data_IF_493199482484
#
_entry.id   IF_493199482484
#
_cell.length_a   1.000
_cell.length_b   1.000
_cell.length_c   1.000
_cell.angle_alpha   90.00
_cell.angle_beta   90.00
_cell.angle_gamma   90.00
#
_symmetry.space_group_name_H-M   'P 1'
#
loop_
_entity.id
_entity.type
_entity.pdbx_description
1 polymer ?
#
# COMPACT_ATOMS: atom_id res chain seq x y z
N UNK A 1 -44.31 38.90 1.74
CA UNK A 1 -44.67 39.37 2.22
C UNK A 1 -43.64 40.76 2.46
N UNK A 2 -43.67 41.87 2.96
CA UNK A 2 -43.01 43.24 2.87
C UNK A 2 -41.88 42.67 4.28
N UNK A 3 -40.59 42.89 3.96
CA UNK A 3 -39.79 44.47 4.77
C UNK A 3 -38.77 44.53 4.01
N UNK A 4 -38.35 45.91 3.93
CA UNK A 4 -36.73 46.32 4.08
C UNK A 4 -35.92 46.44 5.02
N UNK A 5 -34.39 46.28 4.94
CA UNK A 5 -33.65 47.43 5.44
C UNK A 5 -32.14 47.45 4.92
N UNK A 6 -31.89 48.68 5.06
CA UNK A 6 -30.76 48.87 4.31
C UNK A 6 -29.13 49.55 4.87
N UNK A 7 -27.97 49.99 4.47
CA UNK A 7 -26.70 50.70 5.43
C UNK A 7 -25.78 49.87 5.91
N UNK A 8 -25.00 49.75 5.65
CA UNK A 8 -23.71 50.80 5.14
C UNK A 8 -22.67 51.23 5.80
N UNK A 9 -21.41 51.58 4.73
CA UNK A 9 -20.31 51.91 5.33
C UNK A 9 -19.12 50.90 6.02
N UNK A 10 -18.13 50.17 5.68
CA UNK A 10 -17.10 51.60 4.89
C UNK A 10 -16.60 52.82 5.64
N UNK A 11 -15.11 52.52 6.40
CA UNK A 11 -13.96 53.15 6.69
C UNK A 11 -12.63 52.43 6.95
N UNK A 12 -11.86 53.03 6.91
CA UNK A 12 -10.17 52.39 6.44
C UNK A 12 -9.20 53.01 6.89
N UNK A 13 -7.71 52.46 6.52
CA UNK A 13 -6.94 53.44 8.07
C UNK A 13 -5.45 52.31 7.85
N UNK A 14 -4.73 53.00 7.23
CA UNK A 14 -3.29 52.79 7.24
C UNK A 14 -2.45 53.16 8.65
N UNK A 15 -1.80 52.39 8.89
CA UNK A 15 -0.90 52.43 9.90
C UNK A 15 0.56 51.80 10.10
N UNK A 16 1.87 52.58 10.18
CA UNK A 16 3.40 51.04 9.94
C UNK A 16 4.18 51.92 11.15
N UNK A 17 5.00 50.60 11.22
CA UNK A 17 6.50 51.04 11.71
C UNK A 17 6.38 50.57 13.39
N UNK A 18 7.36 49.55 13.93
CA UNK A 18 7.87 49.75 15.29
C UNK A 18 7.57 48.46 16.11
N UNK A 19 8.15 47.69 17.03
CA UNK A 19 9.19 47.26 16.25
C UNK A 19 9.99 47.52 17.72
N UNK A 20 10.96 46.11 18.32
CA UNK A 20 11.90 45.46 18.63
C UNK A 20 11.37 43.94 18.85
N UNK A 21 13.04 43.48 18.98
CA UNK A 21 13.52 42.40 19.71
C UNK A 21 12.48 41.44 20.51
N UNK A 22 12.50 40.02 20.57
CA UNK A 22 13.45 38.98 19.78
C UNK A 22 13.14 37.88 20.79
N UNK A 23 13.52 36.78 19.97
CA UNK A 23 13.93 35.06 20.20
C UNK A 23 14.49 34.49 19.17
N UNK A 24 15.27 33.54 19.12
CA UNK A 24 15.86 32.22 19.13
C UNK A 24 15.82 31.50 17.59
N UNK A 25 16.73 31.27 16.93
CA UNK A 25 17.15 30.21 16.03
C UNK A 25 16.70 30.15 14.93
N UNK A 26 17.35 29.45 14.19
CA UNK A 26 18.42 28.90 13.58
C UNK A 26 18.68 28.59 12.08
N UNK A 27 20.26 28.66 11.45
CA UNK A 27 20.47 28.61 10.07
C UNK A 27 19.52 29.05 8.44
N UNK A 28 19.64 28.81 7.46
CA UNK A 28 21.32 28.62 6.99
C UNK A 28 21.59 29.27 5.52
N UNK A 29 22.98 28.52 5.23
CA UNK A 29 23.36 28.86 3.73
C UNK A 29 24.63 30.50 4.14
N UNK A 30 25.61 30.36 3.17
CA UNK A 30 26.13 29.58 1.94
C UNK A 30 27.33 30.28 1.67
N UNK A 31 28.67 30.03 0.72
CA UNK A 31 28.39 29.20 -0.07
C UNK A 31 29.97 28.57 -0.77
N UNK A 32 30.00 27.88 -1.57
CA UNK A 32 31.21 26.78 -2.59
C UNK A 32 32.50 27.29 -2.46
N UNK A 33 33.21 26.58 -3.17
CA UNK A 33 34.92 26.19 -3.79
C UNK A 33 35.74 25.51 -2.53
N UNK A 34 36.79 25.15 -2.85
CA UNK A 34 37.63 24.71 -4.26
C UNK A 34 39.07 25.71 -4.25
N UNK A 35 40.14 25.03 -4.19
CA UNK A 35 40.80 23.34 -4.15
C UNK A 35 42.15 23.29 -3.60
N UNK A 36 42.71 22.21 -3.10
CA UNK A 36 44.09 22.01 -3.19
C UNK A 36 44.60 21.48 -2.08
N UNK A 37 45.68 20.25 -1.94
CA UNK A 37 46.14 19.08 -0.94
C UNK A 37 47.72 19.23 -1.05
N UNK A 38 48.38 18.38 -0.52
CA UNK A 38 48.23 17.43 0.43
C UNK A 38 49.19 17.53 1.55
N UNK A 39 48.91 16.34 2.42
CA UNK A 39 50.01 15.73 2.51
C UNK A 39 49.56 14.16 3.24
N UNK A 40 50.31 13.13 4.06
CA UNK A 40 50.62 11.83 3.27
C UNK A 40 50.74 10.86 4.61
N UNK A 41 49.83 9.84 4.76
CA UNK A 41 50.51 8.58 5.53
C UNK A 41 49.97 7.11 4.94
N UNK A 42 50.85 6.40 4.99
CA UNK A 42 49.86 5.05 5.08
C UNK A 42 49.12 4.30 5.94
N UNK A 43 48.04 3.65 5.31
CA UNK A 43 47.74 2.32 5.78
C UNK A 43 46.61 1.55 4.94
N UNK A 44 47.32 0.26 4.50
CA UNK A 44 46.94 -0.47 3.66
C UNK A 44 44.91 -0.93 3.77
N UNK A 45 44.36 -0.60 2.52
CA UNK A 45 43.06 -1.37 2.60
C UNK A 45 43.36 -2.69 0.90
N UNK A 46 42.61 -3.71 1.43
CA UNK A 46 42.58 -4.62 0.18
C UNK A 46 40.97 -4.29 -0.67
N UNK A 47 41.77 -3.50 -1.86
CA UNK A 47 40.57 -3.34 -2.87
C UNK A 47 39.92 -4.87 -3.23
N UNK A 48 39.28 -5.56 -2.38
CA UNK A 48 38.27 -6.26 -2.94
C UNK A 48 37.41 -5.59 -4.17
N UNK A 49 37.80 -5.85 -5.31
CA UNK A 49 37.08 -5.62 -6.61
C UNK A 49 35.67 -5.85 -6.72
N UNK A 50 34.53 -5.01 -6.21
CA UNK A 50 33.16 -5.55 -6.51
C UNK A 50 32.94 -5.52 -7.36
N UNK A 51 32.61 -6.52 -8.23
CA UNK A 51 32.54 -6.26 -9.61
C UNK A 51 31.32 -6.07 -9.98
N UNK A 52 31.06 -4.82 -10.05
CA UNK A 52 29.83 -4.24 -10.29
C UNK A 52 28.84 -5.03 -11.53
N UNK A 53 28.49 -5.35 -11.50
CA UNK A 53 28.14 -6.58 -12.74
C UNK A 53 26.14 -6.40 -13.09
N UNK A 54 26.00 -4.92 -13.40
CA UNK A 54 25.04 -4.21 -13.69
C UNK A 54 23.88 -4.71 -14.47
N UNK A 55 23.44 -6.13 -14.69
CA UNK A 55 22.64 -6.64 -15.08
C UNK A 55 22.03 -7.69 -14.77
N UNK A 56 22.13 -7.58 -13.17
CA UNK A 56 21.01 -7.97 -12.79
C UNK A 56 19.92 -7.24 -12.19
N UNK A 57 18.65 -7.58 -12.52
CA UNK A 57 17.48 -7.06 -11.76
C UNK A 57 17.43 -6.48 -10.03
N UNK A 58 16.68 -5.25 -9.50
CA UNK A 58 17.19 -5.12 -8.57
C UNK A 58 16.32 -6.25 -7.45
N UNK A 59 16.95 -6.64 -6.62
CA UNK A 59 16.81 -7.74 -5.71
C UNK A 59 14.87 -7.45 -5.58
N UNK A 60 13.76 -8.53 -6.10
CA UNK A 60 12.39 -8.63 -6.09
C UNK A 60 11.81 -8.71 -4.34
N UNK A 61 11.67 -7.61 -3.75
CA UNK A 61 11.76 -7.19 -2.55
C UNK A 61 9.85 -7.90 -2.33
N UNK A 62 9.87 -9.19 -1.57
CA UNK A 62 8.70 -9.82 -1.01
C UNK A 62 8.01 -9.80 0.08
N UNK A 63 9.10 -8.85 1.17
CA UNK A 63 8.97 -8.67 2.49
C UNK A 63 9.09 -10.10 3.19
N UNK A 64 8.49 -10.32 4.77
CA UNK A 64 8.35 -10.88 5.45
C UNK A 64 7.34 -12.07 5.42
N UNK A 65 6.32 -12.30 5.02
CA UNK A 65 5.25 -13.05 4.63
C UNK A 65 5.52 -13.72 3.36
N UNK A 66 6.73 -14.27 3.08
CA UNK A 66 7.14 -15.00 1.92
C UNK A 66 7.21 -14.82 0.29
N UNK A 67 7.92 -15.40 -0.80
CA UNK A 67 7.66 -14.89 -1.80
C UNK A 67 6.14 -15.52 -2.81
N UNK A 68 5.61 -14.45 -2.78
CA UNK A 68 4.24 -14.64 -3.69
C UNK A 68 4.55 -14.94 -4.56
N UNK A 69 6.08 -15.09 -5.80
CA UNK A 69 5.81 -15.40 -7.05
C UNK A 69 6.25 -17.02 -7.05
N UNK A 70 6.51 -17.42 -5.55
CA UNK A 70 6.41 -19.30 -5.67
C UNK A 70 5.18 -19.99 -5.36
N UNK A 71 4.24 -19.22 -4.79
CA UNK A 71 2.98 -19.75 -3.82
C UNK A 71 1.97 -19.98 -5.14
N UNK A 72 1.63 -21.24 -4.69
CA UNK A 72 0.25 -22.08 -5.49
C UNK A 72 -0.72 -20.90 -5.59
N UNK A 73 -1.48 -20.76 -6.66
CA UNK A 73 -2.66 -19.95 -6.72
C UNK A 73 -3.65 -20.56 -8.00
N UNK A 74 -5.10 -20.75 -7.74
CA UNK A 74 -5.65 -20.93 -8.91
C UNK A 74 -6.14 -19.95 -9.79
N UNK A 75 -6.24 -18.85 -9.24
CA UNK A 75 -6.67 -18.15 -9.70
C UNK A 75 -8.43 -17.49 -9.71
N UNK A 76 -9.60 -17.06 -10.27
CA UNK A 76 -10.54 -16.42 -10.31
C UNK A 76 -11.53 -17.46 -10.45
N UNK A 77 -12.73 -17.88 -9.78
CA UNK A 77 -13.68 -18.73 -9.87
C UNK A 77 -14.08 -19.03 -11.42
N UNK A 78 -14.29 -20.47 -12.07
CA UNK A 78 -14.67 -20.40 -13.32
C UNK A 78 -16.01 -21.25 -12.88
N UNK A 79 -16.88 -20.17 -13.23
CA UNK A 79 -18.42 -19.90 -12.76
C UNK A 79 -18.82 -20.42 -14.34
N UNK A 80 -20.01 -21.04 -13.92
CA UNK A 80 -20.88 -20.99 -15.91
C UNK A 80 -20.65 -19.98 -16.55
N UNK A 81 -20.99 -18.60 -15.99
CA UNK A 81 -21.12 -17.34 -16.91
C UNK A 81 -20.06 -16.34 -16.86
N UNK A 82 -18.67 -17.34 -16.59
CA UNK A 82 -17.58 -16.63 -16.22
C UNK A 82 -16.52 -17.50 -16.93
N UNK A 83 -16.55 -18.18 -17.58
CA UNK A 83 -15.77 -19.46 -17.98
C UNK A 83 -14.70 -18.89 -19.22
N UNK A 84 -14.77 -17.57 -19.71
CA UNK A 84 -13.79 -17.07 -20.72
C UNK A 84 -13.05 -16.10 -19.15
N UNK A 85 -13.56 -15.14 -18.82
CA UNK A 85 -12.29 -14.92 -17.53
C UNK A 85 -12.26 -15.08 -16.34
N UNK A 86 -11.87 -16.67 -15.92
CA UNK A 86 -11.87 -17.49 -14.63
C UNK A 86 -9.97 -17.98 -14.80
N UNK A 87 -9.93 -18.70 -13.59
CA UNK A 87 -8.31 -19.09 -13.47
C UNK A 87 -7.93 -18.09 -13.23
N UNK A 88 -5.98 -18.33 -13.35
CA UNK A 88 -5.35 -17.30 -13.59
C UNK A 88 -5.06 -16.20 -14.52
N UNK A 89 -5.60 -16.53 -15.87
CA UNK A 89 -5.64 -15.88 -17.23
C UNK A 89 -6.76 -14.82 -16.64
N UNK A 90 -8.02 -14.92 -16.10
CA UNK A 90 -9.38 -13.96 -15.71
C UNK A 90 -8.51 -13.39 -14.30
N UNK A 91 -7.95 -13.97 -13.59
CA UNK A 91 -7.40 -12.71 -12.51
C UNK A 91 -5.89 -11.62 -13.16
N UNK A 92 -5.08 -12.16 -14.30
CA UNK A 92 -4.13 -11.57 -14.58
C UNK A 92 -4.90 -10.44 -15.87
N UNK A 93 -5.80 -10.76 -16.24
CA UNK A 93 -6.96 -9.78 -17.18
C UNK A 93 -7.88 -8.47 -15.98
N UNK A 94 -7.93 -9.01 -15.02
CA UNK A 94 -8.80 -8.04 -13.96
C UNK A 94 -7.44 -6.94 -13.22
N UNK A 95 -6.50 -7.46 -13.58
CA UNK A 95 -5.56 -7.06 -12.90
C UNK A 95 -4.23 -5.96 -13.89
N UNK A 96 -4.70 -6.08 -15.35
CA UNK A 96 -4.41 -5.11 -16.49
C UNK A 96 -5.55 -3.96 -16.03
N UNK A 97 -6.84 -4.57 -16.51
CA UNK A 97 -7.89 -3.45 -16.16
C UNK A 97 -7.75 -2.11 -15.26
N UNK A 98 -7.11 -3.02 -14.39
CA UNK A 98 -6.83 -2.06 -12.51
C UNK A 98 -5.87 -1.35 -12.62
N UNK A 99 -4.65 -1.57 -13.58
CA UNK A 99 -3.08 -1.27 -13.34
C UNK A 99 -3.22 0.15 -13.67
N UNK A 100 -4.07 0.82 -14.73
CA UNK A 100 -4.21 2.35 -14.82
C UNK A 100 -4.37 3.19 -13.78
N UNK A 101 -5.24 2.41 -12.91
CA UNK A 101 -6.01 3.15 -11.89
C UNK A 101 -4.87 2.70 -10.39
N UNK A 102 -4.53 1.60 -10.40
CA UNK A 102 -3.01 1.33 -9.41
C UNK A 102 -1.68 2.22 -9.37
N UNK A 103 -1.37 3.06 -10.94
CA UNK A 103 -0.47 3.92 -10.88
C UNK A 103 0.22 4.70 -10.18
N UNK A 104 -0.85 5.68 -10.41
CA UNK A 104 -1.04 6.62 -8.96
C UNK A 104 -0.18 6.29 -8.00
N UNK A 105 -1.37 5.11 -7.30
CA UNK A 105 -0.48 4.75 -5.69
C UNK A 105 0.75 3.59 -5.70
N UNK A 106 1.30 3.90 -7.07
CA UNK A 106 2.59 2.72 -6.86
C UNK A 106 3.36 3.07 -6.07
N UNK A 107 4.09 4.40 -5.88
CA UNK A 107 5.20 4.42 -4.94
C UNK A 107 4.57 4.58 -3.56
N UNK A 108 3.59 5.01 -3.23
CA UNK A 108 2.85 4.63 -1.70
C UNK A 108 2.57 3.37 -1.47
N UNK A 109 1.94 2.58 -2.09
CA UNK A 109 2.27 1.07 -1.77
C UNK A 109 3.28 0.39 -1.75
N UNK A 110 4.49 1.01 -2.50
CA UNK A 110 5.89 0.50 -2.43
C UNK A 110 6.30 0.85 -0.72
N UNK A 111 6.50 1.86 -0.75
CA UNK A 111 6.42 2.91 0.90
C UNK A 111 5.91 2.15 2.51
N UNK A 112 4.54 1.73 2.23
CA UNK A 112 3.63 0.85 2.84
C UNK A 112 4.15 -0.40 3.02
N UNK A 113 4.22 -0.92 2.14
CA UNK A 113 4.87 -2.70 1.62
C UNK A 113 6.35 -2.34 2.44
N UNK A 114 7.31 -1.36 2.22
CA UNK A 114 8.49 -1.45 3.63
C UNK A 114 8.02 -1.47 4.51
N UNK A 115 6.99 -0.56 4.61
CA UNK A 115 7.15 -0.64 5.92
C UNK A 115 6.24 -1.23 7.31
N UNK A 116 5.49 -1.97 6.56
CA UNK A 116 4.85 -3.35 6.97
C UNK A 116 5.40 -4.59 6.77
N UNK A 117 6.70 -4.72 6.22
CA UNK A 117 7.79 -5.98 5.37
C UNK A 117 6.44 -6.81 4.52
N UNK A 118 5.55 -6.25 3.83
CA UNK A 118 4.41 -6.94 2.91
C UNK A 118 4.80 -6.83 1.49
N UNK A 119 5.05 -7.49 0.49
CA UNK A 119 5.26 -7.74 -0.93
C UNK A 119 4.23 -6.34 -1.17
N UNK A 120 4.51 -5.42 -2.36
CA UNK A 120 3.65 -4.30 -2.82
C UNK A 120 2.90 -4.62 -3.79
N UNK A 121 3.45 -5.59 -4.64
CA UNK A 121 2.38 -6.39 -5.22
C UNK A 121 1.44 -6.90 -4.47
N UNK A 122 1.47 -7.40 -3.42
CA UNK A 122 0.20 -8.40 -2.74
C UNK A 122 -0.82 -7.02 -2.56
N UNK A 123 -0.26 -6.06 -2.05
CA UNK A 123 -0.94 -4.50 -2.02
C UNK A 123 -1.90 -4.32 -2.51
N UNK A 124 -1.31 -4.30 -3.94
CA UNK A 124 -1.73 -3.73 -5.34
C UNK A 124 -3.13 -4.66 -5.39
N UNK A 125 -3.05 -5.77 -5.69
CA UNK A 125 -3.54 -7.12 -5.38
C UNK A 125 -4.93 -6.74 -4.89
N UNK A 126 -4.81 -6.49 -3.53
CA UNK A 126 -5.93 -6.42 -2.38
C UNK A 126 -7.21 -5.23 -3.09
N UNK A 127 -5.91 -4.45 -3.51
CA UNK A 127 -6.76 -2.88 -3.49
C UNK A 127 -7.33 -3.10 -4.74
N UNK A 128 -6.97 -3.87 -5.87
CA UNK A 128 -7.47 -4.29 -7.04
C UNK A 128 -8.70 -5.22 -6.94
N UNK A 129 -9.03 -6.27 -5.89
CA UNK A 129 -9.68 -7.24 -5.92
C UNK A 129 -10.85 -6.21 -5.00
N UNK A 130 -10.83 -5.45 -4.22
CA UNK A 130 -11.31 -4.96 -3.48
C UNK A 130 -12.15 -3.55 -4.19
N UNK A 131 -11.49 -2.87 -4.92
CA UNK A 131 -12.21 -1.30 -5.10
C UNK A 131 -11.66 -1.04 -6.47
N UNK A 132 -11.19 -1.92 -7.09
CA UNK A 132 -10.65 -1.67 -9.02
C UNK A 132 -9.67 -0.54 -8.65
N UNK A 133 -8.56 -0.21 -7.79
CA UNK A 133 -8.13 1.00 -7.98
C UNK A 133 -8.92 2.35 -7.05
N UNK A 134 -9.77 2.08 -6.41
CA UNK A 134 -10.82 3.07 -6.33
C UNK A 134 -11.83 3.26 -7.15
N UNK A 135 -11.89 2.97 -8.94
CA UNK A 135 -12.83 3.92 -9.62
C UNK A 135 -14.34 2.97 -9.42
N UNK A 136 -14.31 1.70 -8.53
CA UNK A 136 -15.92 1.46 -8.12
C UNK A 136 -16.56 2.48 -6.73
N UNK A 137 -15.23 3.47 -6.10
CA UNK A 137 -15.79 3.99 -4.64
C UNK A 137 -16.72 5.32 -5.28
N UNK A 138 -17.69 5.65 -4.17
CA UNK A 138 -18.23 7.10 -4.02
C UNK A 138 -17.85 7.66 -2.89
N UNK A 139 -16.80 8.74 -2.81
CA UNK A 139 -15.83 9.36 -2.00
C UNK A 139 -15.49 8.49 -1.01
N UNK A 140 -14.90 7.72 -1.45
CA UNK A 140 -13.97 6.58 -0.87
C UNK A 140 -14.98 5.01 -0.52
N UNK A 141 -16.25 5.45 -0.64
CA UNK A 141 -17.30 4.40 0.38
C UNK A 141 -17.67 3.45 -0.80
N UNK A 142 -18.09 2.24 -0.84
CA UNK A 142 -18.63 1.57 -1.06
C UNK A 142 -20.07 1.57 -1.26
N UNK A 143 -20.92 0.54 -2.82
CA UNK A 143 -21.87 0.99 -2.85
C UNK A 143 -23.10 0.46 -1.50
N UNK A 144 -22.97 -0.29 -0.70
CA UNK A 144 -23.61 -0.39 0.41
C UNK A 144 -23.12 1.08 1.63
N UNK A 145 -22.21 1.94 1.51
CA UNK A 145 -21.99 2.83 2.63
C UNK A 145 -21.19 1.70 4.11
N UNK A 146 -20.81 0.91 3.81
CA UNK A 146 -20.03 0.11 5.28
C UNK A 146 -18.50 0.19 5.08
N UNK A 147 -18.04 -0.04 3.95
CA UNK A 147 -16.75 -0.22 3.35
C UNK A 147 -15.99 0.83 2.69
N UNK A 148 -14.76 1.21 3.19
CA UNK A 148 -14.13 2.54 3.26
C UNK A 148 -12.64 2.40 3.08
N UNK A 149 -12.15 3.08 1.71
CA UNK A 149 -10.88 3.57 1.04
C UNK A 149 -10.40 2.15 -0.17
N UNK A 150 -9.09 2.10 -0.20
CA UNK A 150 -9.01 1.67 -1.61
C UNK A 150 -8.61 0.08 -0.89
N UNK A 151 -8.17 0.02 0.28
CA UNK A 151 -8.53 -1.50 1.13
C UNK A 151 -9.65 -2.14 1.58
N UNK A 152 -10.54 -1.26 1.59
CA UNK A 152 -12.30 -2.02 2.06
C UNK A 152 -12.36 -2.06 3.01
N UNK A 153 -12.00 -1.06 4.49
CA UNK A 153 -12.36 -1.72 6.26
C UNK A 153 -13.26 -0.98 5.66
N UNK A 154 -14.18 -2.27 6.76
CA UNK A 154 -15.73 -1.73 7.38
C UNK A 154 -15.36 -0.92 8.65
N UNK A 155 -16.16 -0.30 8.70
CA UNK A 155 -16.55 1.14 9.53
C UNK A 155 -17.06 1.09 11.00
N UNK A 156 -17.91 -0.54 10.67
CA UNK A 156 -18.09 -1.47 12.02
C UNK A 156 -17.39 -1.61 12.82
N UNK A 157 -15.80 -1.66 12.67
CA UNK A 157 -14.95 -2.48 13.19
C UNK A 157 -13.75 -1.59 13.11
N UNK A 158 -13.52 -0.92 12.21
CA UNK A 158 -12.62 0.05 12.02
C UNK A 158 -12.81 1.73 11.83
N UNK A 159 -12.61 1.87 12.79
CA UNK A 159 -12.61 3.52 12.34
C UNK A 159 -11.75 4.41 11.25
N UNK A 160 -12.15 4.86 10.12
CA UNK A 160 -11.02 5.15 8.88
C UNK A 160 -10.34 6.44 10.18
N UNK A 161 -8.79 6.07 9.57
CA UNK A 161 -7.74 7.20 10.15
C UNK A 161 -7.64 8.70 9.51
N UNK A 162 -7.78 8.56 8.03
CA UNK A 162 -7.63 9.64 7.23
C UNK A 162 -8.55 9.42 6.01
N UNK A 163 -8.08 10.11 4.92
CA UNK A 163 -8.99 10.08 3.57
C UNK A 163 -8.82 8.65 2.63
N UNK A 164 -9.69 8.02 2.08
CA UNK A 164 -10.27 7.03 1.33
C UNK A 164 -8.98 6.17 0.26
N UNK A 165 -7.65 7.48 0.23
CA UNK A 165 -6.97 6.37 -1.02
C UNK A 165 -5.51 7.50 -0.30
N UNK A 166 -5.65 7.85 1.26
CA UNK A 166 -4.28 8.17 1.76
C UNK A 166 -3.27 7.04 2.65
N UNK A 167 -1.78 7.85 2.67
CA UNK A 167 -0.54 6.78 2.63
C UNK A 167 -1.28 6.29 4.44
N UNK A 168 -2.07 6.85 5.56
CA UNK A 168 -2.73 6.73 6.52
C UNK A 168 -3.64 5.76 7.05
N UNK A 169 -4.50 5.69 6.04
CA UNK A 169 -5.46 4.79 5.33
C UNK A 169 -4.79 3.06 4.94
N UNK A 170 -4.09 3.21 3.87
CA UNK A 170 -2.68 1.76 3.30
C UNK A 170 -2.16 1.76 4.44
N UNK A 171 -1.44 2.50 5.78
CA UNK A 171 -0.48 1.92 6.64
C UNK A 171 -1.61 1.38 7.74
N UNK A 172 -3.16 1.68 7.83
CA UNK A 172 -4.08 1.21 8.54
C UNK A 172 -3.85 -0.41 8.25
N UNK A 173 -4.77 -0.09 7.26
CA UNK A 173 -5.25 -1.19 6.55
C UNK A 173 -4.19 -2.78 6.61
N UNK A 174 -3.05 -2.04 5.88
CA UNK A 174 -1.80 -2.95 5.77
C UNK A 174 -1.70 -3.52 7.27
N UNK A 175 -1.36 -2.27 8.36
CA UNK A 175 -1.09 -2.89 9.59
C UNK A 175 -2.30 -4.12 10.33
N UNK A 176 -3.44 -3.97 9.65
CA UNK A 176 -4.54 -5.17 10.14
C UNK A 176 -4.33 -6.49 9.50
N UNK A 177 -3.61 -5.91 8.26
CA UNK A 177 -3.43 -7.27 6.96
C UNK A 177 -2.21 -7.96 8.13
N UNK A 178 -1.18 -7.47 7.91
CA UNK A 178 0.00 -7.94 9.29
C UNK A 178 -0.37 -8.28 10.11
N UNK A 179 -1.67 -7.70 10.68
CA UNK A 179 -2.06 -8.90 12.56
C UNK A 179 -2.61 -9.74 12.31
N UNK A 180 -3.99 -9.78 11.13
CA UNK A 180 -3.93 -11.35 10.48
C UNK A 180 -3.41 -12.43 10.04
N UNK A 181 -2.39 -11.99 9.41
CA UNK A 181 -1.51 -13.14 9.16
C UNK A 181 -0.69 -13.38 10.50
N UNK A 182 -0.17 -12.72 11.17
CA UNK A 182 0.49 -13.19 13.30
C UNK A 182 -0.97 -14.14 13.51
N UNK A 183 -1.81 -13.39 13.51
CA UNK A 183 -2.71 -14.31 14.15
C UNK A 183 -3.27 -15.62 13.64
N UNK A 184 -2.92 -15.77 12.56
CA UNK A 184 -3.28 -17.19 11.60
C UNK A 184 -1.32 -17.88 11.91
N UNK A 185 -0.54 -17.44 11.89
CA UNK A 185 0.51 -18.24 12.25
C UNK A 185 0.69 -18.53 13.51
N UNK A 186 0.22 -17.84 14.40
CA UNK A 186 -0.12 -18.50 15.93
C UNK A 186 -1.24 -19.51 15.72
N UNK A 187 -2.59 -18.98 15.21
CA UNK A 187 -3.58 -20.42 15.64
C UNK A 187 -2.93 -21.64 14.66
N UNK A 188 -2.33 -21.32 13.91
CA UNK A 188 -1.49 -22.91 12.90
C UNK A 188 -0.17 -22.42 12.95
N UNK A 189 0.47 -23.22 13.64
CA UNK A 189 2.05 -23.41 13.89
C UNK A 189 2.84 -24.01 12.80
N UNK A 190 1.77 -25.19 12.37
CA UNK A 190 2.35 -26.03 11.34
C UNK A 190 1.97 -26.05 9.99
N UNK A 191 1.28 -25.03 9.72
CA UNK A 191 0.92 -24.64 8.51
C UNK A 191 2.58 -23.89 7.87
N UNK A 192 2.42 -23.87 6.10
CA UNK A 192 3.07 -23.31 5.74
C UNK A 192 3.53 -21.97 5.24
N UNK A 193 4.20 -21.26 5.28
CA UNK A 193 4.21 -19.96 5.30
C UNK A 193 3.50 -19.61 4.22
N UNK A 194 2.89 -20.13 3.18
CA UNK A 194 1.92 -19.89 2.04
C UNK A 194 0.71 -20.26 2.04
N UNK A 195 0.76 -21.30 3.72
CA UNK A 195 -0.79 -21.49 4.34
C UNK A 195 -1.12 -20.14 5.51
N UNK A 196 -0.25 -19.62 5.87
CA UNK A 196 0.05 -18.50 6.55
C UNK A 196 -0.99 -17.07 5.88
N UNK A 197 0.20 -17.07 4.89
CA UNK A 197 -0.12 -15.63 3.95
C UNK A 197 -1.58 -16.03 3.58
N UNK A 198 -2.12 -16.64 2.73
CA UNK A 198 -3.42 -17.59 2.41
C UNK A 198 -4.43 -17.34 3.39
N UNK A 199 -4.35 -17.63 4.83
CA UNK A 199 -5.44 -17.74 5.78
C UNK A 199 -5.43 -16.06 6.41
N UNK A 200 -3.92 -15.44 6.22
CA UNK A 200 -4.14 -14.19 6.60
C UNK A 200 -5.28 -13.06 5.78
N UNK A 201 -4.77 -13.40 4.23
CA UNK A 201 -6.07 -13.45 3.72
C UNK A 201 -7.41 -13.39 3.37
N UNK A 202 -7.76 -14.88 4.22
CA UNK A 202 -9.09 -14.89 4.26
C UNK A 202 -9.81 -14.21 5.69
N UNK A 203 -8.37 -14.31 6.56
CA UNK A 203 -8.71 -13.17 8.01
C UNK A 203 -8.73 -11.86 7.88
N UNK A 204 -8.55 -11.12 6.86
CA UNK A 204 -8.20 -9.70 7.16
C UNK A 204 -10.14 -9.41 5.86
N UNK A 205 -10.41 -10.39 5.23
CA UNK A 205 -11.43 -10.35 4.82
C UNK A 205 -12.94 -11.22 5.77
N UNK A 206 -12.36 -11.61 6.16
CA UNK A 206 -13.82 -12.87 7.46
C UNK A 206 -13.50 -12.80 8.62
N UNK A 207 -12.55 -12.18 9.17
CA UNK A 207 -11.82 -12.26 10.51
C UNK A 207 -10.78 -13.40 10.72
N UNK A 208 -10.21 -13.45 11.92
CA UNK A 208 -9.11 -15.04 11.95
C UNK A 208 -10.15 -15.77 12.64
N UNK A 209 -11.03 -15.91 13.17
CA UNK A 209 -12.04 -16.77 13.87
C UNK A 209 -12.40 -18.18 12.96
N UNK A 210 -12.95 -17.31 11.83
CA UNK A 210 -13.65 -17.72 10.49
C UNK A 210 -12.78 -18.86 9.92
N UNK A 211 -11.40 -18.96 9.80
CA UNK A 211 -10.09 -19.17 9.14
C UNK A 211 -10.57 -21.06 10.35
N UNK A 212 -10.87 -22.08 9.99
CA UNK A 212 -10.52 -23.48 10.78
C UNK A 212 -9.70 -24.20 9.69
N UNK A 213 -9.88 -24.05 8.73
CA UNK A 213 -9.20 -25.54 8.06
C UNK A 213 -8.23 -24.95 6.39
N UNK A 214 -8.01 -25.51 6.42
CA UNK A 214 -6.86 -25.73 5.06
C UNK A 214 -8.08 -25.01 3.56
N UNK A 215 -9.36 -25.61 3.90
CA UNK A 215 -10.15 -25.14 2.52
C UNK A 215 -11.06 -23.77 3.26
N UNK A 216 -10.66 -23.51 3.90
CA UNK A 216 -11.12 -21.90 4.42
C UNK A 216 -9.85 -20.78 4.03
N UNK A 217 -9.15 -21.21 3.49
CA UNK A 217 -8.06 -20.32 2.86
C UNK A 217 -8.09 -20.78 1.35
N UNK A 218 -8.09 -21.49 1.05
CA UNK A 218 -8.43 -21.74 -0.38
C UNK A 218 -10.29 -21.38 -1.51
N UNK A 219 -9.74 -19.95 -1.14
CA UNK A 219 -11.22 -18.99 -1.56
C UNK A 219 -10.83 -18.71 -2.67
N UNK A 220 -12.00 -18.42 -3.80
CA UNK A 220 -11.70 -17.45 -5.06
C UNK A 220 -11.57 -15.93 -4.41
N UNK A 221 -11.58 -15.53 -3.25
CA UNK A 221 -10.76 -13.86 -2.86
C UNK A 221 -9.64 -14.57 -2.85
N UNK A 222 -8.87 -15.56 -2.39
CA UNK A 222 -7.63 -15.64 -1.98
C UNK A 222 -7.13 -16.27 -3.06
N UNK A 223 -7.64 -16.94 -4.02
CA UNK A 223 -6.58 -16.95 -5.10
C UNK A 223 -6.65 -16.54 -6.22
N UNK A 224 -7.72 -15.43 -6.26
CA UNK A 224 -7.81 -14.34 -7.48
C UNK A 224 -6.59 -13.28 -6.58
N UNK A 225 -6.77 -12.94 -5.53
CA UNK A 225 -5.52 -11.85 -5.00
C UNK A 225 -4.14 -12.84 -5.34
N UNK A 226 -3.83 -13.80 -4.78
CA UNK A 226 -3.01 -14.11 -5.24
C UNK A 226 -2.27 -14.56 -6.53
N UNK A 227 -2.97 -14.51 -7.49
CA UNK A 227 -2.72 -14.48 -9.10
C UNK A 227 -2.37 -13.04 -9.17
N UNK A 228 -3.45 -12.20 -9.30
CA UNK A 228 -3.18 -10.58 -9.51
C UNK A 228 -1.92 -10.53 -8.67
N UNK A 229 -1.63 -10.64 -7.78
CA UNK A 229 -0.15 -10.34 -6.75
C UNK A 229 1.07 -10.38 -7.71
N UNK A 230 0.84 -12.00 -8.48
CA UNK A 230 2.04 -12.55 -9.35
C UNK A 230 1.72 -11.48 -10.57
N UNK A 231 0.75 -10.98 -11.16
CA UNK A 231 0.75 -9.91 -12.16
C UNK A 231 1.44 -8.82 -11.58
N UNK A 232 0.85 -7.27 -10.92
CA UNK A 232 1.52 -7.00 -10.48
C UNK A 232 3.11 -7.13 -10.14
N UNK A 233 3.38 -7.90 -9.21
CA UNK A 233 5.09 -7.79 -9.18
C UNK A 233 5.71 -8.04 -10.93
N UNK A 234 5.32 -8.01 -11.62
CA UNK A 234 5.81 -8.36 -13.47
C UNK A 234 5.53 -6.59 -14.17
N UNK A 235 4.67 -6.00 -13.56
CA UNK A 235 4.67 -4.66 -13.72
C UNK A 235 4.94 -3.57 -12.88
N UNK A 236 6.04 -4.39 -12.01
CA UNK A 236 6.92 -3.17 -10.86
C UNK A 236 6.40 -2.72 -9.72
N UNK A 237 5.30 -3.37 -9.24
CA UNK A 237 5.15 -3.04 -8.03
C UNK A 237 6.27 -3.83 -6.92
#
# INVERSE_FOLDING_TARGET
MLSFALFGGLFALIGVISGDSSNSASEARHMKRILLKPDSTSRGSHTFTHSMNSRLHPPLYHGCYGDITTMEASGASCDIGKLINCGIPGSEMFADMDLRALKPYQTLIKEVGLRHCVDPALIAAIISRLSHGGTVLLDGWDHTGNKFGLMQLDKNIHQPAATWDSKEHLLQAVGILTDRIKAIQKKFPSWSEAQHLKGGLSAFKSGAEAVATLKDIDTDFVNDTMARAKFFKRHGF
#
